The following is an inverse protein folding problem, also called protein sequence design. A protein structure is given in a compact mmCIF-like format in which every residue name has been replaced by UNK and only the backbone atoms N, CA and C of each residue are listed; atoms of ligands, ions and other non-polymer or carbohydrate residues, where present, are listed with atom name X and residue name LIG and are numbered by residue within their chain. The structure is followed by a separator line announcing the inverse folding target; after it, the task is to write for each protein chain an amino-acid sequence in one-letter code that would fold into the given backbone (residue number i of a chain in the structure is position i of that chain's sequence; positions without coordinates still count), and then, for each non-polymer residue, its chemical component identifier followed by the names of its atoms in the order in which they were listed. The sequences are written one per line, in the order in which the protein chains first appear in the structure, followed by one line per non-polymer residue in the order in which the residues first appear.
data_IF_151403211230
#
_entry.id   IF_151403211230
#
_cell.length_a   1.000
_cell.length_b   1.000
_cell.length_c   1.000
_cell.angle_alpha   90.00
_cell.angle_beta   90.00
_cell.angle_gamma   90.00
#
_symmetry.space_group_name_H-M   'P 1'
#
loop_
_entity.id
_entity.type
_entity.pdbx_description
1 polymer ?
#
# COMPACT_ATOMS: atom_id res chain seq x y z
N UNK A 1 3.82 -24.91 7.91
CA UNK A 1 4.60 -24.19 8.75
C UNK A 1 3.82 -23.02 8.22
N UNK A 2 2.47 -22.92 8.68
CA UNK A 2 1.67 -21.88 7.90
C UNK A 2 1.96 -20.76 8.50
N UNK A 3 2.67 -19.65 8.83
CA UNK A 3 2.52 -18.42 9.86
C UNK A 3 1.70 -17.89 9.69
N UNK A 4 -0.16 -17.52 10.18
CA UNK A 4 -1.04 -17.46 10.38
C UNK A 4 -0.59 -15.96 11.16
N UNK A 5 -0.96 -14.90 10.33
CA UNK A 5 -0.51 -13.43 10.78
C UNK A 5 -1.91 -12.87 11.62
N UNK A 6 -2.03 -12.72 12.89
CA UNK A 6 -3.18 -11.94 13.61
C UNK A 6 -3.53 -11.25 13.23
N UNK A 7 -5.00 -10.59 12.64
CA UNK A 7 -5.13 -9.63 12.06
C UNK A 7 -5.87 -8.66 14.05
N UNK A 8 -4.50 -8.05 14.39
CA UNK A 8 -4.71 -7.48 16.05
C UNK A 8 -5.72 -6.65 15.26
N UNK A 9 -7.12 -6.11 15.67
CA UNK A 9 -8.20 -4.77 15.64
C UNK A 9 -7.68 -3.95 17.26
N UNK A 10 -6.49 -3.31 17.18
CA UNK A 10 -6.62 -2.55 18.19
C UNK A 10 -7.27 -0.99 18.73
N UNK A 11 -7.66 -0.65 19.38
CA UNK A 11 -8.76 0.30 19.77
C UNK A 11 -7.77 2.04 19.47
N UNK A 12 -9.19 2.37 19.09
CA UNK A 12 -7.95 3.94 18.70
C UNK A 12 -7.34 4.41 17.42
N UNK A 13 -7.42 3.38 16.78
CA UNK A 13 -7.19 2.89 15.21
C UNK A 13 -6.65 3.90 14.64
N UNK A 14 -5.42 4.75 14.93
CA UNK A 14 -4.72 5.69 13.67
C UNK A 14 -4.36 4.52 12.87
N UNK A 15 -5.14 4.31 11.35
CA UNK A 15 -4.85 3.27 10.25
C UNK A 15 -3.29 4.08 10.17
N UNK A 16 -2.18 3.23 9.57
CA UNK A 16 -1.04 3.09 9.13
C UNK A 16 -0.74 2.38 7.85
N UNK A 17 -0.52 3.10 7.05
CA UNK A 17 -0.53 2.64 5.58
C UNK A 17 1.27 2.41 5.33
N UNK A 18 2.12 1.56 4.78
CA UNK A 18 3.02 1.59 4.55
C UNK A 18 2.99 1.36 3.06
N UNK A 19 4.46 2.07 1.81
CA UNK A 19 4.09 2.52 1.30
C UNK A 19 5.60 1.84 0.43
N UNK A 20 5.77 1.56 -0.33
CA UNK A 20 7.54 1.55 -1.46
C UNK A 20 7.68 2.91 -1.32
N UNK A 21 8.58 3.36 -1.50
CA UNK A 21 9.02 4.72 -2.47
C UNK A 21 10.02 4.01 -3.02
N UNK A 22 10.63 4.45 -4.38
CA UNK A 22 11.74 4.36 -5.21
C UNK A 22 12.14 5.60 -5.87
N UNK A 23 13.68 5.76 -5.83
CA UNK A 23 14.63 7.03 -6.33
C UNK A 23 15.16 8.22 -5.32
N UNK A 24 14.67 7.83 -4.42
CA UNK A 24 15.30 8.15 -3.35
C UNK A 24 17.03 7.73 -2.94
N UNK A 25 17.89 8.58 -2.71
CA UNK A 25 19.46 8.47 -2.89
C UNK A 25 19.84 8.88 -1.59
N UNK A 26 19.00 9.56 -1.08
CA UNK A 26 19.89 10.76 -0.12
C UNK A 26 19.25 11.24 0.63
N UNK A 27 19.61 11.96 2.16
CA UNK A 27 18.16 11.82 3.79
C UNK A 27 17.48 13.22 2.65
N UNK A 28 18.21 14.20 2.07
CA UNK A 28 17.26 14.88 1.38
C UNK A 28 16.18 14.64 0.36
N UNK A 29 16.07 13.60 0.20
CA UNK A 29 14.68 13.12 -0.77
C UNK A 29 13.98 12.62 -0.01
N UNK A 30 14.42 11.56 1.38
CA UNK A 30 13.56 11.40 2.38
C UNK A 30 12.67 12.33 3.36
N UNK A 31 13.52 13.84 3.35
CA UNK A 31 12.58 14.92 3.78
C UNK A 31 11.92 15.43 2.64
N UNK A 32 12.16 15.23 1.33
CA UNK A 32 11.21 16.09 0.46
C UNK A 32 9.80 15.17 0.09
N UNK A 33 9.87 13.80 0.51
CA UNK A 33 9.14 12.50 0.23
C UNK A 33 8.14 13.19 1.70
N UNK A 34 8.72 13.24 2.88
CA UNK A 34 7.87 13.50 4.10
C UNK A 34 6.82 14.53 3.81
N UNK A 35 7.91 15.61 3.16
CA UNK A 35 6.97 17.11 3.45
C UNK A 35 5.86 16.64 2.32
N UNK A 36 6.35 15.96 1.26
CA UNK A 36 5.00 16.39 0.36
C UNK A 36 3.43 15.52 0.99
N UNK A 37 3.91 14.10 1.72
CA UNK A 37 2.68 13.38 1.84
C UNK A 37 2.46 13.89 3.28
N UNK A 38 3.18 14.78 3.77
CA UNK A 38 2.34 15.20 5.18
C UNK A 38 1.97 16.60 5.13
N UNK A 39 1.44 17.24 3.87
CA UNK A 39 0.58 18.11 3.39
C UNK A 39 -0.79 17.31 3.08
N UNK A 40 -1.09 15.94 3.36
CA UNK A 40 -2.16 15.68 2.47
C UNK A 40 -3.42 15.55 3.89
N UNK A 41 -4.60 15.82 3.76
CA UNK A 41 -5.42 15.70 4.86
C UNK A 41 -5.47 14.69 5.33
N UNK A 42 -5.98 14.90 7.06
CA UNK A 42 -6.10 13.49 7.67
C UNK A 42 -4.51 12.58 7.89
N UNK A 43 -3.23 13.16 7.47
CA UNK A 43 -2.25 12.66 7.88
C UNK A 43 -1.58 13.16 10.13
N UNK A 44 -1.82 12.11 10.28
CA UNK A 44 -1.58 12.72 11.19
C UNK A 44 0.40 12.28 11.73
N UNK A 45 0.80 12.08 11.12
CA UNK A 45 2.13 11.42 11.05
C UNK A 45 3.32 10.27 9.45
N UNK A 46 3.78 11.07 9.12
CA UNK A 46 4.61 10.43 8.13
C UNK A 46 6.27 10.33 8.82
N UNK A 47 6.95 8.58 8.75
CA UNK A 47 7.90 8.39 8.56
C UNK A 47 8.75 7.85 7.20
N UNK A 48 9.74 8.23 6.99
CA UNK A 48 10.16 7.51 5.48
C UNK A 48 11.86 7.05 6.05
N UNK A 49 11.93 5.60 4.99
CA UNK A 49 13.17 4.66 5.87
C UNK A 49 13.92 4.63 4.36
N UNK A 50 15.04 5.31 4.32
CA UNK A 50 15.71 5.19 3.33
C UNK A 50 16.37 3.66 3.26
N UNK A 51 16.77 3.28 4.14
CA UNK A 51 17.41 1.93 4.32
C UNK A 51 16.43 0.91 3.93
N UNK A 52 14.81 1.30 3.70
CA UNK A 52 13.73 0.19 3.39
C UNK A 52 13.08 0.51 2.68
N UNK A 53 13.17 1.53 1.67
CA UNK A 53 12.82 2.42 0.70
C UNK A 53 11.04 2.41 1.20
N UNK A 54 11.19 2.55 2.09
CA UNK A 54 9.51 2.35 2.63
C UNK A 54 9.15 4.33 3.38
N UNK A 55 7.74 4.82 3.15
CA UNK A 55 6.82 5.84 3.80
C UNK A 55 5.96 4.73 4.46
N UNK A 56 6.03 4.95 5.67
CA UNK A 56 4.98 5.18 6.87
C UNK A 56 4.12 5.84 6.80
N UNK A 57 2.75 6.03 6.99
CA UNK A 57 1.93 6.87 6.90
C UNK A 57 0.58 6.60 7.79
N UNK A 58 0.77 7.85 9.14
CA UNK A 58 -0.27 7.34 9.94
C UNK A 58 -1.23 8.69 10.06
N UNK A 59 -2.89 8.35 9.88
CA UNK A 59 -3.81 8.39 9.17
C UNK A 59 -4.59 8.71 10.75
N UNK A 60 -5.87 9.74 10.95
CA UNK A 60 -6.47 10.43 11.90
C UNK A 60 -7.53 9.74 11.46
N UNK A 61 -8.04 9.44 10.01
CA UNK A 61 -9.17 9.01 9.28
C UNK A 61 -9.19 7.99 8.47
N UNK A 62 -9.49 7.61 7.48
CA UNK A 62 -9.34 6.97 6.77
C UNK A 62 -8.23 7.21 5.47
N UNK A 63 -7.48 5.77 5.62
CA UNK A 63 -6.58 6.62 4.60
C UNK A 63 -6.71 6.17 2.96
N UNK A 64 -6.15 7.63 2.28
CA UNK A 64 -6.47 7.93 0.86
C UNK A 64 -4.91 6.94 0.72
N UNK A 65 -4.99 6.01 0.31
CA UNK A 65 -3.33 5.28 -0.58
C UNK A 65 -3.24 6.10 -1.50
N UNK A 66 -4.46 6.29 -2.31
CA UNK A 66 -4.39 6.89 -4.06
C UNK A 66 -3.04 8.33 -3.95
N UNK A 67 -4.02 8.86 -2.69
CA UNK A 67 -3.62 10.31 -2.49
C UNK A 67 -1.85 10.60 -1.94
N UNK A 68 -1.68 9.39 -1.12
CA UNK A 68 -0.07 9.56 -0.56
C UNK A 68 0.71 8.93 -2.07
N UNK A 69 0.33 7.95 -3.36
CA UNK A 69 0.87 7.81 -4.20
C UNK A 69 1.19 8.88 -5.17
N UNK A 70 0.06 9.46 -5.22
CA UNK A 70 0.11 10.90 -5.90
C UNK A 70 0.76 12.00 -5.27
N UNK A 71 1.15 12.31 -4.27
CA UNK A 71 1.86 12.86 -3.63
C UNK A 71 3.29 12.23 -3.62
N UNK A 72 3.82 11.37 -3.37
CA UNK A 72 5.21 10.75 -4.00
C UNK A 72 5.59 10.93 -5.06
N UNK A 73 4.78 10.67 -6.65
CA UNK A 73 5.17 10.95 -7.65
C UNK A 73 5.27 12.32 -7.96
N UNK A 74 3.82 13.43 -7.62
CA UNK A 74 4.22 14.81 -7.70
C UNK A 74 5.24 15.20 -6.90
N UNK A 75 6.25 14.83 -6.22
CA UNK A 75 7.51 15.11 -5.37
C UNK A 75 8.60 14.46 -5.91
N UNK A 76 8.19 13.81 -7.51
CA UNK A 76 9.44 12.86 -8.21
C UNK A 76 9.85 11.55 -8.36
N UNK A 77 9.16 10.72 -7.61
CA UNK A 77 9.44 9.31 -6.96
C UNK A 77 8.40 8.61 -7.39
N UNK A 78 9.00 7.34 -7.63
CA UNK A 78 7.99 6.21 -8.17
C UNK A 78 7.20 5.59 -6.82
N UNK A 79 6.26 4.51 -6.85
CA UNK A 79 5.69 4.06 -6.09
C UNK A 79 5.36 2.62 -6.81
N UNK A 80 6.31 1.71 -6.75
CA UNK A 80 6.01 0.47 -7.67
C UNK A 80 4.87 -0.27 -7.19
N UNK A 81 4.29 -1.22 -8.02
CA UNK A 81 2.79 -1.98 -7.70
C UNK A 81 3.26 -3.09 -7.64
N UNK A 82 3.09 -3.52 -6.02
CA UNK A 82 3.67 -4.92 -5.97
C UNK A 82 2.83 -6.45 -6.52
N UNK A 83 3.04 -6.91 -7.62
CA UNK A 83 2.54 -8.17 -7.76
C UNK A 83 2.79 -9.07 -7.44
N UNK A 84 1.64 -10.16 -6.76
CA UNK A 84 1.68 -11.54 -5.85
C UNK A 84 1.14 -12.29 -6.62
N UNK A 85 1.66 -13.38 -6.71
CA UNK A 85 1.15 -14.98 -7.15
C UNK A 85 0.67 -15.62 -6.23
N UNK A 86 -0.72 -16.26 -6.24
CA UNK A 86 -1.22 -16.78 -5.31
C UNK A 86 -1.80 -18.08 -5.85
N UNK A 87 -1.83 -19.76 -5.21
CA UNK A 87 -1.92 -21.09 -5.67
C UNK A 87 -3.48 -21.12 -5.39
N UNK A 88 -4.24 -21.00 -6.31
CA UNK A 88 -5.82 -21.31 -6.10
C UNK A 88 -6.11 -22.64 -6.37
N UNK A 89 -6.54 -23.24 -5.59
CA UNK A 89 -6.96 -24.60 -5.21
C UNK A 89 -8.60 -24.77 -5.72
N UNK A 90 -8.81 -25.80 -5.71
CA UNK A 90 -10.20 -25.73 -6.34
C UNK A 90 -11.44 -25.58 -7.45
N UNK A 91 -10.30 -24.65 -8.21
CA UNK A 91 -10.90 -24.74 -9.26
C UNK A 91 -10.69 -25.42 -10.83
N UNK A 92 -12.12 -25.52 -10.83
CA UNK A 92 -12.47 -27.25 -11.81
C UNK A 92 -13.01 -26.47 -12.84
N UNK A 93 -13.30 -25.15 -13.12
CA UNK A 93 -14.15 -24.94 -14.60
C UNK A 93 -13.88 -23.53 -14.61
N UNK A 94 -14.04 -23.18 -16.12
CA UNK A 94 -13.43 -21.51 -16.70
C UNK A 94 -14.52 -20.78 -16.25
N UNK A 95 -15.80 -20.75 -15.50
CA UNK A 95 -17.06 -20.12 -14.74
C UNK A 95 -16.36 -19.80 -12.99
N UNK A 96 -15.18 -20.86 -12.53
CA UNK A 96 -14.41 -19.90 -11.42
C UNK A 96 -13.59 -19.57 -11.26
N UNK A 97 -12.71 -19.18 -12.23
CA UNK A 97 -12.14 -18.54 -12.99
C UNK A 97 -12.71 -17.11 -13.24
N UNK A 98 -13.44 -16.88 -13.69
CA UNK A 98 -14.04 -15.41 -13.71
C UNK A 98 -14.77 -14.85 -12.57
N UNK A 99 -14.88 -16.21 -11.81
CA UNK A 99 -15.85 -15.46 -10.95
C UNK A 99 -14.80 -15.12 -9.45
N UNK A 100 -14.00 -15.90 -9.52
CA UNK A 100 -12.74 -15.36 -8.54
C UNK A 100 -11.91 -14.21 -8.71
N UNK A 101 -11.62 -14.01 -10.05
CA UNK A 101 -11.44 -13.17 -10.42
C UNK A 101 -11.77 -11.19 -10.30
N UNK A 102 -13.31 -11.72 -10.53
CA UNK A 102 -14.00 -10.64 -10.10
C UNK A 102 -13.95 -10.39 -8.51
N UNK A 103 -14.20 -11.52 -8.00
CA UNK A 103 -13.95 -11.47 -6.29
C UNK A 103 -12.61 -10.46 -6.21
N UNK A 104 -11.32 -11.14 -6.31
CA UNK A 104 -10.09 -10.61 -6.39
C UNK A 104 -10.06 -8.75 -6.39
N UNK A 105 -10.78 -8.67 -8.16
CA UNK A 105 -10.85 -7.23 -8.42
C UNK A 105 -11.42 -5.93 -7.60
N UNK A 106 -12.67 -7.00 -6.46
CA UNK A 106 -13.40 -6.01 -5.84
C UNK A 106 -12.96 -6.31 -4.54
N UNK A 107 -11.69 -6.37 -3.76
CA UNK A 107 -10.82 -6.20 -2.75
C UNK A 107 -10.32 -4.67 -2.65
N UNK A 108 -10.09 -4.03 -1.39
CA UNK A 108 -9.81 -2.69 -1.73
C UNK A 108 -8.32 -2.78 -1.69
N UNK A 109 -7.53 -1.65 -2.81
CA UNK A 109 -6.35 -1.94 -2.90
C UNK A 109 -5.69 -2.85 -3.97
N UNK A 110 -6.93 -3.51 -4.57
CA UNK A 110 -6.53 -3.87 -5.72
C UNK A 110 -6.48 -3.02 -6.85
N UNK A 111 -5.41 -2.93 -8.12
CA UNK A 111 -5.77 -2.03 -8.92
C UNK A 111 -5.99 -2.79 -10.21
N UNK A 112 -5.21 -4.23 -10.11
CA UNK A 112 -5.08 -5.23 -11.51
C UNK A 112 -5.18 -6.81 -10.75
N UNK A 113 -6.06 -7.44 -11.35
CA UNK A 113 -6.31 -9.27 -11.08
C UNK A 113 -6.08 -10.20 -12.11
N UNK A 114 -5.57 -11.06 -12.34
CA UNK A 114 -5.62 -11.97 -13.38
C UNK A 114 -5.55 -13.56 -12.68
N UNK A 115 -6.46 -14.13 -13.55
CA UNK A 115 -6.60 -15.82 -12.74
C UNK A 115 -6.59 -17.07 -14.16
#
# INVERSE_FOLDING_TARGET
MTNVVPLQRGAGARLTLSIPVEGMTCASCVSHVEKAIAKLPEVANVSVNLATERADVTFTGEPDAAAVVRAVEGAGYAVPEISVEFGVTGMTCASCVGSVEKAVKAVPGINAAVV
#
